data_IF_047330621258
#
_entry.id   IF_047330621258
#
_cell.length_a   1.000
_cell.length_b   1.000
_cell.length_c   1.000
_cell.angle_alpha   90.00
_cell.angle_beta   90.00
_cell.angle_gamma   90.00
#
_symmetry.space_group_name_H-M   'P 1'
#
loop_
_entity.id
_entity.type
_entity.pdbx_description
1 polymer ?
#
# COMPACT_ATOMS: atom_id res chain seq x y z
N UNK A 1 -26.75 0.05 -7.97
CA UNK A 1 -25.75 -0.91 -6.77
C UNK A 1 -24.41 0.02 -6.45
N UNK A 2 -24.48 0.38 -5.08
CA UNK A 2 -23.31 1.02 -4.56
C UNK A 2 -22.60 0.46 -3.53
N UNK A 3 -22.14 -1.23 -3.29
CA UNK A 3 -21.14 -2.02 -2.64
C UNK A 3 -20.24 -2.48 -3.17
N UNK A 4 -19.92 -2.62 -4.16
CA UNK A 4 -17.98 -3.20 -4.71
C UNK A 4 -17.09 -2.95 -3.53
N UNK A 5 -17.20 -4.30 -2.79
CA UNK A 5 -15.74 -4.78 -2.37
C UNK A 5 -14.88 -4.80 -2.53
N UNK A 6 -14.63 -4.34 -4.14
CA UNK A 6 -13.46 -3.96 -5.08
C UNK A 6 -12.70 -2.74 -5.00
N UNK A 7 -13.55 -2.26 -4.01
CA UNK A 7 -12.36 -0.63 -4.03
C UNK A 7 -11.93 -1.17 -2.54
N UNK A 8 -10.58 -0.49 -2.63
CA UNK A 8 -9.91 -0.01 -1.08
C UNK A 8 -11.02 1.22 -0.11
N UNK A 9 -10.98 0.89 1.02
CA UNK A 9 -9.99 0.24 1.57
C UNK A 9 -10.20 -1.58 1.81
N UNK A 10 -11.16 -2.26 1.08
CA UNK A 10 -11.20 -3.94 0.82
C UNK A 10 -9.44 -4.02 0.61
N UNK A 11 -9.30 -5.19 0.83
CA UNK A 11 -8.38 -5.77 0.55
C UNK A 11 -8.45 -6.48 -0.73
N UNK A 12 -9.65 -7.02 -1.39
CA UNK A 12 -10.22 -8.01 -2.54
C UNK A 12 -9.06 -8.10 -3.77
N UNK A 13 -8.97 -7.33 -4.55
CA UNK A 13 -8.50 -6.98 -5.55
C UNK A 13 -6.60 -7.34 -5.58
N UNK A 14 -6.38 -7.28 -3.87
CA UNK A 14 -5.08 -7.50 -3.74
C UNK A 14 -5.21 -9.30 -3.71
N UNK A 15 -5.71 -9.72 -2.39
CA UNK A 15 -5.87 -11.02 -2.37
C UNK A 15 -6.46 -12.03 -3.90
N UNK A 16 -6.74 -11.44 -4.79
CA UNK A 16 -7.01 -11.77 -6.18
C UNK A 16 -5.87 -11.80 -6.78
N UNK A 17 -5.03 -10.98 -6.84
CA UNK A 17 -3.85 -10.86 -7.54
C UNK A 17 -2.89 -11.79 -6.59
N UNK A 18 -2.84 -12.11 -5.59
CA UNK A 18 -2.64 -12.99 -4.65
C UNK A 18 -1.99 -14.19 -5.38
N UNK A 19 -3.66 -14.60 -5.33
CA UNK A 19 -3.95 -16.08 -6.16
C UNK A 19 -3.60 -16.39 -7.71
N UNK A 20 -3.41 -15.21 -8.14
CA UNK A 20 -3.56 -15.37 -9.65
C UNK A 20 -1.92 -15.33 -10.13
N UNK A 21 -1.50 -14.54 -9.26
CA UNK A 21 -0.21 -14.24 -10.34
C UNK A 21 0.74 -15.40 -8.81
N UNK A 22 0.50 -15.86 -8.11
CA UNK A 22 1.20 -16.01 -6.87
C UNK A 22 2.18 -15.40 -5.98
N UNK A 23 1.58 -14.45 -5.49
CA UNK A 23 1.98 -13.08 -4.93
C UNK A 23 2.67 -13.36 -3.52
N UNK A 24 4.34 -13.11 -2.95
CA UNK A 24 4.20 -13.48 -1.45
C UNK A 24 3.94 -11.48 -1.36
N UNK A 25 2.82 -12.02 -0.52
CA UNK A 25 2.49 -10.38 0.18
C UNK A 25 3.73 -9.87 1.35
N UNK A 26 4.11 -10.91 1.65
CA UNK A 26 4.77 -10.55 2.99
C UNK A 26 6.27 -9.81 2.84
N UNK A 27 6.05 -9.79 1.16
CA UNK A 27 7.57 -9.50 0.33
C UNK A 27 7.34 -8.06 -0.12
N UNK A 28 6.06 -7.93 -0.17
CA UNK A 28 5.46 -6.84 -1.23
C UNK A 28 5.48 -5.48 -0.77
N UNK A 29 5.13 -4.53 -1.09
CA UNK A 29 5.08 -3.24 -1.08
C UNK A 29 3.50 -2.59 -1.58
N UNK A 30 2.70 -1.84 -0.75
CA UNK A 30 1.94 -1.20 -1.16
C UNK A 30 2.36 0.12 -1.31
N UNK A 31 2.28 0.89 -1.94
CA UNK A 31 2.70 2.37 -2.17
C UNK A 31 1.00 3.22 -3.00
N UNK A 32 0.90 4.31 -2.03
CA UNK A 32 0.00 5.24 -2.71
C UNK A 32 -0.61 6.65 -1.48
N UNK A 33 -1.17 7.32 -1.87
CA UNK A 33 -1.33 8.50 -1.77
C UNK A 33 -2.65 8.80 -0.49
N UNK A 34 -3.60 7.57 -0.54
CA UNK A 34 -4.26 8.06 0.09
C UNK A 34 -4.58 6.57 1.12
N UNK A 35 -5.29 7.45 2.30
CA UNK A 35 -5.13 6.21 3.59
C UNK A 35 -6.08 4.83 3.05
N UNK A 36 -6.80 4.62 2.45
CA UNK A 36 -7.21 3.27 1.78
C UNK A 36 -6.56 2.52 0.76
N UNK A 37 -5.16 3.11 0.78
CA UNK A 37 -4.30 2.29 0.21
C UNK A 37 -3.61 1.30 0.98
N UNK A 38 -2.89 2.07 2.15
CA UNK A 38 -2.43 1.84 3.13
C UNK A 38 -3.25 0.79 3.96
N UNK A 39 -4.67 1.14 4.28
CA UNK A 39 -5.61 0.17 4.99
C UNK A 39 -5.43 -1.25 4.02
N UNK A 40 -5.80 -1.04 2.38
CA UNK A 40 -5.95 -1.94 1.87
C UNK A 40 -4.14 -3.51 1.71
N UNK A 41 -3.77 -2.77 1.75
CA UNK A 41 -2.26 -3.36 1.55
C UNK A 41 -2.06 -4.21 3.23
N UNK A 42 -2.50 -3.60 3.97
CA UNK A 42 -2.33 -3.85 5.53
C UNK A 42 -3.42 -5.18 5.41
N UNK A 43 -4.50 -4.73 5.20
CA UNK A 43 -5.39 -5.73 5.50
C UNK A 43 -5.43 -7.16 4.54
N UNK A 44 -4.47 -6.54 3.22
CA UNK A 44 -4.28 -7.99 2.11
C UNK A 44 -2.50 -8.70 3.02
N UNK A 45 -2.22 -8.37 4.12
CA UNK A 45 -1.11 -8.80 4.70
C UNK A 45 0.23 -8.46 4.03
N UNK A 46 0.39 -7.19 2.95
CA UNK A 46 1.31 -6.91 2.45
C UNK A 46 2.47 -6.06 3.77
N UNK A 47 3.79 -6.73 3.25
CA UNK A 47 4.73 -6.47 4.31
C UNK A 47 5.12 -4.98 4.42
N UNK A 48 5.14 -3.98 3.59
CA UNK A 48 5.16 -2.74 3.85
C UNK A 48 4.51 -2.00 2.98
N UNK A 49 3.54 -0.80 3.78
CA UNK A 49 2.85 0.52 2.92
C UNK A 49 3.90 1.56 3.18
N UNK A 50 3.58 2.05 2.40
CA UNK A 50 4.39 3.61 1.83
C UNK A 50 2.75 4.74 1.71
N UNK A 51 2.99 5.71 2.45
CA UNK A 51 2.12 6.98 1.59
C UNK A 51 2.89 7.33 1.30
N UNK A 52 2.44 8.44 0.58
CA UNK A 52 3.03 9.50 -0.59
C UNK A 52 2.25 11.11 -0.14
N UNK A 53 2.69 11.98 0.54
CA UNK A 53 2.14 12.71 1.14
C UNK A 53 2.42 14.19 -0.15
N UNK A 54 0.77 14.50 -0.43
CA UNK A 54 0.79 15.14 -1.16
C UNK A 54 0.26 16.43 -0.62
N UNK A 55 -0.13 17.00 0.17
CA UNK A 55 -0.57 17.94 0.97
C UNK A 55 -0.18 17.28 2.74
N UNK A 56 0.23 18.01 3.26
CA UNK A 56 0.54 18.54 4.86
C UNK A 56 -0.68 17.85 5.91
N UNK A 57 -1.89 18.43 5.83
CA UNK A 57 -2.45 18.53 6.03
C UNK A 57 -3.42 16.97 6.29
N UNK A 58 -3.06 15.87 5.11
CA UNK A 58 -3.49 14.38 5.14
C UNK A 58 -2.24 13.95 5.50
N UNK A 59 -2.31 13.55 6.32
CA UNK A 59 -0.95 12.56 7.04
C UNK A 59 -1.76 10.64 7.52
N UNK A 60 -0.88 9.82 6.67
CA UNK A 60 -1.42 8.33 7.32
C UNK A 60 -0.16 7.85 7.99
N UNK A 61 -0.33 8.20 8.98
CA UNK A 61 0.53 7.75 10.45
C UNK A 61 0.74 6.27 10.36
N UNK A 62 -0.36 5.13 9.73
CA UNK A 62 -0.36 3.63 9.74
C UNK A 62 0.44 3.23 8.91
N UNK A 63 1.21 4.36 8.07
CA UNK A 63 2.12 3.67 7.19
C UNK A 63 3.50 3.52 7.42
N UNK A 64 3.98 2.44 7.15
CA UNK A 64 5.19 1.95 7.49
C UNK A 64 6.40 2.86 7.10
N UNK A 65 6.15 3.63 6.11
CA UNK A 65 6.86 4.62 5.57
C UNK A 65 6.31 5.38 4.82
N UNK A 66 6.54 6.92 5.58
CA UNK A 66 6.04 8.34 4.68
C UNK A 66 7.28 9.01 4.18
N UNK A 67 6.96 8.99 2.45
CA UNK A 67 7.38 9.91 1.47
C UNK A 67 7.05 11.23 0.74
N UNK A 68 7.47 12.00 0.48
CA UNK A 68 6.70 12.95 -0.26
C UNK A 68 6.91 13.55 -1.42
N UNK A 69 7.67 12.35 -2.38
CA UNK A 69 8.11 11.74 -3.59
C UNK A 69 7.98 10.40 -3.85
N UNK A 70 8.00 9.79 -4.74
CA UNK A 70 7.95 8.61 -5.38
C UNK A 70 9.54 8.30 -5.82
N UNK A 71 10.52 9.30 -5.94
CA UNK A 71 12.08 9.11 -6.20
C UNK A 71 12.53 8.49 -4.62
N UNK A 72 12.11 8.74 -4.02
CA UNK A 72 12.62 8.58 -2.41
C UNK A 72 12.12 6.95 -2.05
N UNK A 73 11.45 6.33 -2.72
CA UNK A 73 11.11 5.09 -3.03
C UNK A 73 12.37 4.07 -2.92
N UNK A 74 13.22 4.67 -4.51
CA UNK A 74 14.38 3.89 -4.56
C UNK A 74 15.47 3.77 -3.36
N UNK A 75 15.71 4.77 -2.55
CA UNK A 75 16.42 4.41 -1.53
C UNK A 75 15.98 3.84 -0.35
N UNK A 76 14.43 3.43 -0.21
CA UNK A 76 14.00 2.74 0.68
C UNK A 76 14.03 0.88 0.39
N UNK A 77 13.75 0.62 -0.84
CA UNK A 77 13.82 -0.66 -1.56
C UNK A 77 15.47 -0.62 -1.67
N UNK A 78 16.14 -0.34 -1.87
CA UNK A 78 17.56 -1.06 -1.90
C UNK A 78 18.29 -1.16 -0.57
N UNK A 79 17.68 -0.26 0.33
CA UNK A 79 18.58 -1.14 1.97
C UNK A 79 17.91 -2.33 2.49
N UNK A 80 16.82 -3.14 1.57
CA UNK A 80 16.38 -4.33 2.29
C UNK A 80 16.90 -5.54 1.83
N UNK A 81 17.59 -5.16 0.73
CA UNK A 81 18.53 -6.40 -0.81
C UNK A 81 20.05 -6.24 0.41
#
# INVERSE_FOLDING_TARGET
ESNCECRKPSPKMLLEAQKEFNIDMKHSWMVGDKKSDIDAGKKAGVGKTVYIVHDRQNMCNEADYIIEKVGKLEGLVRKQV
#
